data_IF_307744250705
#
_entry.id   IF_307744250705
#
_cell.length_a   1.000
_cell.length_b   1.000
_cell.length_c   1.000
_cell.angle_alpha   90.00
_cell.angle_beta   90.00
_cell.angle_gamma   90.00
#
_symmetry.space_group_name_H-M   'P 1'
#
loop_
_entity.id
_entity.type
_entity.pdbx_description
1 polymer ?
#
# COMPACT_ATOMS: atom_id res chain seq x y z
N UNK A 1 -6.73 -6.56 -23.60
CA UNK A 1 -6.92 -6.32 -22.54
C UNK A 1 -8.10 -7.07 -21.40
N UNK A 2 -7.52 -8.02 -20.81
CA UNK A 2 -8.72 -9.10 -19.76
C UNK A 2 -9.36 -8.22 -19.06
N UNK A 3 -10.16 -8.68 -17.93
CA UNK A 3 -10.88 -8.24 -17.02
C UNK A 3 -9.99 -7.98 -15.67
N UNK A 4 -9.01 -8.84 -15.57
CA UNK A 4 -8.15 -9.04 -14.41
C UNK A 4 -6.98 -7.51 -14.26
N UNK A 5 -6.52 -7.45 -15.54
CA UNK A 5 -5.60 -6.61 -15.78
C UNK A 5 -6.44 -5.11 -15.69
N UNK A 6 -8.03 -4.97 -16.25
CA UNK A 6 -8.71 -4.07 -16.31
C UNK A 6 -9.01 -3.77 -14.72
N UNK A 7 -9.28 -4.52 -13.69
CA UNK A 7 -9.54 -3.99 -12.59
C UNK A 7 -8.10 -3.92 -11.75
N UNK A 8 -6.92 -4.26 -11.95
CA UNK A 8 -5.57 -4.25 -11.78
C UNK A 8 -5.31 -2.66 -11.99
N UNK A 9 -5.34 -1.90 -12.78
CA UNK A 9 -4.91 -0.87 -13.68
C UNK A 9 -6.24 -0.01 -13.21
N UNK A 10 -7.56 -0.30 -12.67
CA UNK A 10 -8.37 1.00 -12.30
C UNK A 10 -7.94 1.05 -10.55
N UNK A 11 -7.76 0.04 -10.03
CA UNK A 11 -7.15 -0.31 -8.25
C UNK A 11 -6.24 0.76 -8.66
N UNK A 12 -5.14 0.76 -8.91
CA UNK A 12 -3.86 1.61 -9.14
C UNK A 12 -4.34 2.77 -9.54
N UNK A 13 -5.07 3.09 -10.09
CA UNK A 13 -5.63 4.63 -10.98
C UNK A 13 -6.11 5.12 -9.59
N UNK A 14 -6.93 4.65 -9.13
CA UNK A 14 -7.68 4.80 -7.85
C UNK A 14 -6.55 5.29 -6.56
N UNK A 15 -5.73 4.34 -6.30
CA UNK A 15 -4.53 4.24 -5.59
C UNK A 15 -3.60 6.10 -5.15
N UNK A 16 -3.21 5.84 -6.54
CA UNK A 16 -2.75 7.25 -7.01
C UNK A 16 -3.50 9.00 -7.07
N UNK A 17 -4.72 8.24 -7.38
CA UNK A 17 -5.73 9.82 -7.43
C UNK A 17 -5.82 10.23 -5.60
N UNK A 18 -5.18 9.51 -4.94
CA UNK A 18 -5.48 9.15 -3.07
C UNK A 18 -6.48 8.96 -2.46
N UNK A 19 -6.38 8.10 -1.51
CA UNK A 19 -7.26 7.38 -0.59
C UNK A 19 -7.70 8.38 0.57
N UNK A 20 -8.98 8.15 1.23
CA UNK A 20 -9.21 7.96 2.64
C UNK A 20 -8.57 6.69 3.17
N UNK A 21 -8.94 6.83 4.64
CA UNK A 21 -8.83 5.73 5.57
C UNK A 21 -9.31 4.42 5.35
N UNK A 22 -11.43 4.72 4.97
CA UNK A 22 -12.00 3.02 4.59
C UNK A 22 -11.38 2.50 3.29
N UNK A 23 -10.86 3.23 2.06
CA UNK A 23 -10.84 3.02 1.22
C UNK A 23 -9.27 2.42 0.72
N UNK A 24 -8.62 3.07 1.77
CA UNK A 24 -6.95 2.69 1.99
C UNK A 24 -7.28 1.02 2.77
N UNK A 25 -8.34 0.67 4.01
CA UNK A 25 -8.11 -0.38 4.11
C UNK A 25 -8.94 -1.47 3.26
N UNK A 26 -9.94 -0.99 2.14
CA UNK A 26 -9.97 -2.13 1.25
C UNK A 26 -9.60 -2.38 0.08
N UNK A 27 -8.03 -1.18 -0.27
CA UNK A 27 -7.73 -1.06 -0.55
C UNK A 27 -6.39 -2.75 -0.84
N UNK A 28 -5.94 -2.03 0.19
CA UNK A 28 -4.83 -3.05 1.10
C UNK A 28 -5.30 -4.77 0.95
N UNK A 29 -7.12 -5.01 1.00
CA UNK A 29 -7.32 -6.04 1.06
C UNK A 29 -7.34 -6.85 -0.14
N UNK A 30 -7.64 -5.71 -1.64
CA UNK A 30 -8.17 -6.21 -2.79
C UNK A 30 -6.85 -6.44 -3.59
N UNK A 31 -5.59 -5.59 -2.83
CA UNK A 31 -4.25 -6.21 -3.66
C UNK A 31 -4.00 -7.55 -3.00
N UNK A 32 -3.98 -8.08 -2.19
CA UNK A 32 -3.95 -9.27 -1.66
C UNK A 32 -4.42 -10.12 -2.53
N UNK A 33 -5.78 -10.06 -2.24
CA UNK A 33 -6.74 -11.15 -3.32
C UNK A 33 -6.53 -10.92 -4.74
N UNK A 34 -5.84 -10.01 -5.83
CA UNK A 34 -5.85 -9.50 -6.67
C UNK A 34 -4.28 -10.04 -7.03
N UNK A 35 -3.50 -10.22 -5.83
CA UNK A 35 -2.44 -11.09 -6.48
C UNK A 35 -2.60 -12.91 -6.51
N UNK A 36 -3.27 -13.55 -5.62
CA UNK A 36 -3.35 -14.12 -6.18
C UNK A 36 -4.30 -14.75 -7.00
N UNK A 37 -5.22 -13.99 -7.71
CA UNK A 37 -5.79 -14.10 -8.89
C UNK A 37 -4.79 -14.03 -10.25
N UNK A 38 -3.75 -13.14 -10.01
CA UNK A 38 -2.61 -12.68 -10.89
C UNK A 38 -1.83 -14.38 -10.57
N UNK A 39 -1.40 -14.87 -9.22
CA UNK A 39 -0.46 -16.08 -9.34
C UNK A 39 -0.90 -17.54 -10.20
N UNK A 40 -2.52 -17.12 -10.09
CA UNK A 40 -3.51 -18.49 -10.73
C UNK A 40 -4.17 -18.19 -12.34
N UNK A 41 -3.70 -17.18 -12.46
CA UNK A 41 -3.56 -16.87 -13.68
C UNK A 41 -2.31 -17.55 -14.39
N UNK A 42 -2.94 -17.44 -16.16
CA UNK A 42 -1.66 -17.96 -16.97
C UNK A 42 -0.97 -16.50 -17.88
N UNK A 43 -0.69 -15.76 -16.78
CA UNK A 43 0.32 -14.80 -17.62
C UNK A 43 1.38 -15.13 -17.87
N UNK A 44 2.15 -14.90 -18.82
CA UNK A 44 3.52 -14.57 -19.31
C UNK A 44 4.59 -14.16 -18.06
N UNK A 45 5.46 -14.58 -17.67
CA UNK A 45 6.21 -14.11 -16.86
C UNK A 45 6.30 -12.44 -16.83
N UNK A 46 7.26 -11.84 -18.12
CA UNK A 46 6.98 -10.59 -17.90
C UNK A 46 5.58 -9.67 -17.45
N UNK A 47 4.47 -10.11 -17.92
CA UNK A 47 3.29 -9.42 -17.39
C UNK A 47 2.73 -9.80 -16.16
N UNK A 48 3.42 -10.86 -16.22
CA UNK A 48 2.83 -11.40 -14.44
C UNK A 48 3.68 -10.68 -13.45
N UNK A 49 4.93 -10.52 -13.70
CA UNK A 49 6.00 -9.44 -12.50
C UNK A 49 5.64 -7.88 -12.98
N UNK A 50 5.04 -7.62 -13.84
CA UNK A 50 4.48 -6.22 -14.61
C UNK A 50 3.06 -5.59 -12.95
N UNK A 51 2.19 -7.21 -13.33
CA UNK A 51 0.75 -6.90 -12.60
C UNK A 51 0.88 -6.91 -11.11
N UNK A 52 1.76 -7.71 -10.70
CA UNK A 52 2.68 -8.02 -9.01
C UNK A 52 3.01 -6.45 -8.87
N UNK A 53 3.79 -5.93 -10.25
CA UNK A 53 4.32 -4.72 -9.05
C UNK A 53 3.41 -4.01 -8.98
N UNK A 54 2.26 -3.63 -9.97
CA UNK A 54 1.59 -2.69 -9.83
C UNK A 54 0.62 -3.00 -8.67
N UNK A 55 0.52 -4.51 -8.66
CA UNK A 55 -0.74 -4.86 -6.88
C UNK A 55 0.46 -3.89 -5.64
N UNK A 56 1.63 -4.58 -6.19
CA UNK A 56 2.48 -3.80 -4.69
C UNK A 56 2.43 -2.54 -4.64
N UNK A 57 2.54 -1.46 -5.87
CA UNK A 57 2.57 -0.16 -5.36
C UNK A 57 1.12 0.22 -5.03
N UNK A 58 0.13 -0.19 -5.29
CA UNK A 58 -1.23 0.22 -4.84
C UNK A 58 -1.14 -0.37 -3.37
N UNK A 59 -0.76 -1.65 -2.87
CA UNK A 59 -0.59 -1.89 -1.27
C UNK A 59 0.20 -0.80 -0.75
N UNK A 60 1.36 -0.73 -1.04
CA UNK A 60 2.09 -0.06 0.07
C UNK A 60 1.61 1.62 0.00
N UNK A 61 0.45 2.33 -1.11
CA UNK A 61 0.32 3.14 -0.86
C UNK A 61 -1.20 3.46 -0.19
N UNK A 62 -1.57 2.36 -0.13
CA UNK A 62 -3.00 2.31 1.27
C UNK A 62 -1.87 2.11 2.54
N UNK A 63 -1.54 1.33 2.85
CA UNK A 63 -0.37 1.21 3.90
C UNK A 63 0.20 2.24 4.30
N UNK A 64 0.52 3.39 3.57
CA UNK A 64 0.95 4.85 3.74
C UNK A 64 0.02 5.67 4.57
N UNK A 65 -1.23 5.23 3.92
CA UNK A 65 -2.39 5.90 4.19
C UNK A 65 -2.76 5.60 5.68
N UNK A 66 -3.05 4.36 6.20
CA UNK A 66 -3.19 3.90 6.99
C UNK A 66 -2.04 4.07 8.17
N UNK A 67 -0.61 4.82 7.55
CA UNK A 67 0.43 4.98 8.68
C UNK A 67 1.02 3.50 9.39
N UNK A 68 0.74 2.69 8.62
CA UNK A 68 1.44 1.61 8.19
C UNK A 68 2.56 0.99 6.93
N UNK A 69 3.70 2.17 6.72
CA UNK A 69 4.88 1.83 6.08
C UNK A 69 5.64 0.87 5.90
N UNK A 70 5.02 -0.09 4.75
CA UNK A 70 5.80 -1.03 4.85
C UNK A 70 7.44 -1.05 4.43
N UNK A 71 8.36 -1.72 5.61
CA UNK A 71 9.78 -1.57 5.35
C UNK A 71 10.40 -2.46 3.88
N UNK A 72 9.72 -3.01 3.06
CA UNK A 72 9.95 -3.24 1.87
C UNK A 72 10.00 -3.15 1.19
N UNK A 73 9.71 -1.65 0.88
CA UNK A 73 9.69 -0.72 -0.64
C UNK A 73 10.21 0.38 -0.71
N UNK A 74 11.38 1.03 -1.51
CA UNK A 74 12.10 1.98 -1.70
C UNK A 74 11.00 3.32 -1.42
N UNK A 75 11.89 4.64 -0.78
CA UNK A 75 10.49 5.60 -0.16
C UNK A 75 10.12 6.41 -1.36
N UNK A 76 8.85 6.00 -1.62
CA UNK A 76 7.89 7.06 -2.77
C UNK A 76 7.94 8.24 -1.93
N UNK A 77 8.00 9.27 -2.84
CA UNK A 77 7.99 10.70 -2.39
C UNK A 77 6.58 10.75 -2.67
N UNK A 78 5.97 10.78 -1.29
CA UNK A 78 4.58 11.11 -1.21
C UNK A 78 3.94 12.62 -1.84
N UNK A 79 2.98 12.64 -2.09
CA UNK A 79 2.30 14.19 -2.31
C UNK A 79 2.92 15.12 -1.38
N UNK A 80 3.35 15.74 -1.39
CA UNK A 80 3.54 17.08 -0.58
C UNK A 80 2.35 17.68 0.12
N UNK A 81 1.69 16.65 1.01
CA UNK A 81 0.37 17.43 2.11
C UNK A 81 0.73 18.18 2.98
N UNK A 82 0.50 19.41 3.32
CA UNK A 82 0.80 20.49 4.39
C UNK A 82 -0.30 19.96 5.00
N UNK A 83 -0.10 19.59 6.57
CA UNK A 83 -1.51 19.72 7.49
C UNK A 83 -1.62 18.11 7.84
N UNK A 84 -0.78 17.68 8.98
CA UNK A 84 -1.18 17.12 10.10
C UNK A 84 -1.24 16.81 11.43
N UNK A 85 -1.40 17.18 12.36
CA UNK A 85 -0.94 18.10 13.51
C UNK A 85 -1.53 16.22 14.03
N UNK A 86 -0.25 15.09 14.32
CA UNK A 86 -0.66 14.46 15.08
C UNK A 86 0.40 14.06 16.65
N UNK A 87 -0.20 14.77 17.21
CA UNK A 87 0.15 14.37 18.83
C UNK A 87 0.42 13.02 19.31
N UNK A 88 1.66 12.63 19.08
CA UNK A 88 1.94 11.47 19.99
C UNK A 88 2.34 11.36 21.22
N UNK A 89 1.01 11.70 22.13
CA UNK A 89 1.38 11.22 23.85
C UNK A 89 1.72 9.94 23.84
N UNK A 90 2.58 9.62 25.05
CA UNK A 90 2.80 8.67 25.28
C UNK A 90 4.20 7.72 25.20
N UNK A 91 5.38 7.84 25.46
CA UNK A 91 6.31 7.34 25.55
C UNK A 91 7.07 6.89 27.19
N UNK A 92 6.06 6.31 27.99
CA UNK A 92 6.71 5.82 29.06
C UNK A 92 7.84 4.70 28.28
N UNK A 93 9.19 5.01 28.98
CA UNK A 93 10.41 3.68 29.06
C UNK A 93 10.88 4.25 30.47
N UNK A 94 11.04 3.65 31.50
CA UNK A 94 11.47 3.80 32.27
C UNK A 94 13.14 3.57 32.05
N UNK A 95 14.17 3.86 32.45
CA UNK A 95 15.60 3.79 32.66
C UNK A 95 16.03 4.16 34.11
N UNK A 96 15.94 3.15 35.15
CA UNK A 96 17.05 2.13 35.31
C UNK A 96 17.83 2.59 36.32
N UNK A 97 18.04 2.75 37.51
CA UNK A 97 18.97 2.96 38.72
C UNK A 97 20.16 2.50 38.58
N UNK A 98 20.87 3.62 39.19
CA UNK A 98 21.81 3.41 39.75
C UNK A 98 22.75 4.68 40.19
N UNK A 99 22.99 4.88 41.62
CA UNK A 99 23.73 5.26 42.74
C UNK A 99 23.30 6.34 43.05
#
# INVERSE_FOLDING_TARGET
MDDLQRRILTTVQHARRGLDEADARLMERRAVDLRAEIDDADYGQADRLRLIACCSEAQATARWVLGRPSTTLPPMRGPSNRGSRYRRAGHDIGLRAGR
#
